data_IF_667698400349
#
_entry.id   IF_667698400349
#
_cell.length_a   1.000
_cell.length_b   1.000
_cell.length_c   1.000
_cell.angle_alpha   90.00
_cell.angle_beta   90.00
_cell.angle_gamma   90.00
#
_symmetry.space_group_name_H-M   'P 1'
#
loop_
_entity.id
_entity.type
_entity.pdbx_description
1 polymer ?
#
# COMPACT_ATOMS: atom_id res chain seq x y z
N UNK A 1 -2.37 -12.82 -4.62
CA UNK A 1 -0.82 -11.98 -4.38
C UNK A 1 -0.36 -12.74 -2.56
N UNK A 2 -0.93 -12.09 -1.89
CA UNK A 2 -0.82 -12.28 -0.27
C UNK A 2 0.17 -13.84 -0.32
N UNK A 3 -0.70 -14.97 -0.51
CA UNK A 3 -0.66 -16.54 -0.15
C UNK A 3 0.99 -16.57 -1.35
N UNK A 4 0.62 -15.87 -2.51
CA UNK A 4 2.29 -16.49 -3.44
C UNK A 4 3.14 -15.80 -2.33
N UNK A 5 3.25 -14.71 -1.62
CA UNK A 5 4.44 -14.02 -0.75
C UNK A 5 4.98 -15.29 0.34
N UNK A 6 3.57 -16.11 0.83
CA UNK A 6 3.50 -16.76 2.11
C UNK A 6 4.35 -18.47 1.47
N UNK A 7 3.46 -18.19 0.26
CA UNK A 7 4.18 -19.80 -0.11
C UNK A 7 5.53 -19.69 -0.68
N UNK A 8 6.17 -18.81 -1.34
CA UNK A 8 7.14 -18.28 -2.00
C UNK A 8 8.59 -18.33 -0.87
N UNK A 9 7.31 -17.62 0.03
CA UNK A 9 8.63 -18.13 1.57
C UNK A 9 9.01 -18.88 1.94
N UNK A 10 7.89 -19.99 2.31
CA UNK A 10 7.91 -21.28 2.64
C UNK A 10 8.80 -21.95 1.48
N UNK A 11 8.78 -21.82 0.08
CA UNK A 11 9.16 -22.71 -0.84
C UNK A 11 10.84 -22.32 -0.99
N UNK A 12 11.16 -21.05 -0.41
CA UNK A 12 12.43 -20.90 -0.43
C UNK A 12 13.35 -21.45 0.74
N UNK A 13 12.53 -21.23 2.12
CA UNK A 13 13.53 -21.58 3.02
C UNK A 13 13.06 -23.41 3.05
N UNK A 14 12.30 -24.14 2.26
CA UNK A 14 12.16 -25.42 1.88
C UNK A 14 13.85 -26.15 0.96
N UNK A 15 13.95 -25.10 0.17
CA UNK A 15 15.44 -25.52 -0.95
C UNK A 15 16.71 -25.52 0.06
N UNK A 16 16.49 -25.60 1.17
CA UNK A 16 17.79 -26.37 2.27
C UNK A 16 17.81 -27.41 2.65
N UNK A 17 15.99 -27.77 2.61
CA UNK A 17 15.69 -29.33 2.97
C UNK A 17 15.93 -30.40 1.73
N UNK A 18 15.83 -29.55 0.83
CA UNK A 18 15.69 -30.18 -1.10
C UNK A 18 17.33 -30.33 -1.30
N UNK A 19 18.21 -29.27 -0.84
CA UNK A 19 19.58 -29.31 -1.04
C UNK A 19 20.17 -30.17 -0.03
N UNK A 20 19.82 -30.55 0.83
CA UNK A 20 20.26 -31.24 1.94
C UNK A 20 20.30 -33.21 1.25
N UNK A 21 18.46 -33.22 1.02
CA UNK A 21 18.00 -34.39 0.33
C UNK A 21 19.01 -34.95 -1.08
N UNK A 22 19.31 -34.36 -1.76
CA UNK A 22 20.30 -33.97 -3.08
C UNK A 22 21.14 -34.97 -2.71
N UNK A 23 22.06 -33.87 -2.00
CA UNK A 23 23.48 -34.50 -1.65
C UNK A 23 23.12 -35.60 -0.87
N UNK A 24 22.58 -36.21 0.12
CA UNK A 24 22.68 -37.13 0.40
C UNK A 24 22.38 -38.48 -0.19
N UNK A 25 22.00 -38.29 -1.44
CA UNK A 25 21.37 -39.71 -2.26
C UNK A 25 22.46 -39.80 -3.49
N UNK A 26 23.10 -38.24 -3.67
CA UNK A 26 23.65 -38.34 -4.90
C UNK A 26 25.24 -38.68 -4.52
N UNK A 27 25.27 -38.01 -3.10
CA UNK A 27 27.09 -38.24 -2.74
C UNK A 27 27.70 -37.33 -3.44
N UNK A 28 27.47 -36.35 -4.10
CA UNK A 28 27.82 -35.10 -4.81
C UNK A 28 28.33 -33.81 -4.05
N UNK A 29 29.76 -33.63 -3.87
CA UNK A 29 30.63 -32.74 -3.03
C UNK A 29 29.62 -31.65 -2.95
N UNK A 30 29.38 -30.66 -2.04
CA UNK A 30 28.64 -29.83 -1.77
C UNK A 30 28.87 -28.50 -3.10
N UNK A 31 30.23 -28.31 -3.43
CA UNK A 31 31.06 -27.45 -4.47
C UNK A 31 30.43 -27.65 -6.00
N UNK A 32 29.72 -29.08 -5.90
CA UNK A 32 28.99 -28.77 -7.57
C UNK A 32 27.68 -29.02 -7.31
N UNK A 33 26.74 -28.53 -6.34
CA UNK A 33 25.66 -27.94 -5.93
C UNK A 33 25.04 -26.86 -5.91
N UNK A 34 26.02 -25.93 -5.62
CA UNK A 34 25.81 -24.59 -5.34
C UNK A 34 25.03 -24.28 -6.56
N UNK A 35 24.97 -24.78 -8.11
CA UNK A 35 24.19 -23.76 -8.92
C UNK A 35 22.91 -24.38 -8.79
N UNK A 36 22.36 -25.19 -8.59
CA UNK A 36 20.83 -25.74 -8.12
C UNK A 36 20.49 -24.72 -7.41
N UNK A 37 21.52 -24.74 -6.02
CA UNK A 37 20.87 -23.77 -4.68
C UNK A 37 21.02 -22.32 -5.19
N UNK A 38 21.45 -21.55 -5.90
CA UNK A 38 21.45 -20.66 -6.33
C UNK A 38 19.78 -20.46 -7.24
N UNK A 39 19.46 -21.52 -8.12
CA UNK A 39 18.35 -20.88 -9.18
C UNK A 39 16.84 -21.28 -8.74
N UNK A 40 16.80 -21.80 -7.32
CA UNK A 40 15.48 -22.20 -6.86
C UNK A 40 15.24 -21.18 -5.61
N UNK A 41 15.89 -20.76 -5.03
CA UNK A 41 16.52 -19.65 -4.36
C UNK A 41 16.43 -18.11 -4.89
N UNK A 42 16.63 -18.01 -5.97
CA UNK A 42 16.65 -16.41 -6.73
C UNK A 42 15.07 -16.54 -6.94
N UNK A 43 14.57 -18.02 -8.22
CA UNK A 43 13.22 -17.62 -8.46
C UNK A 43 12.12 -17.37 -7.56
N UNK A 44 12.11 -18.05 -6.79
CA UNK A 44 11.09 -17.47 -5.64
C UNK A 44 11.06 -16.23 -5.16
N UNK A 45 12.25 -15.83 -4.76
CA UNK A 45 12.75 -14.05 -4.69
C UNK A 45 12.02 -13.27 -5.61
N UNK A 46 12.26 -13.94 -6.95
CA UNK A 46 11.71 -12.85 -8.05
C UNK A 46 10.50 -12.83 -8.16
N UNK A 47 9.42 -14.52 -8.00
CA UNK A 47 8.31 -14.45 -8.00
C UNK A 47 7.56 -13.63 -6.55
N UNK A 48 8.46 -13.66 -5.39
CA UNK A 48 7.94 -12.82 -4.53
C UNK A 48 7.92 -11.65 -4.38
N UNK A 49 8.94 -10.80 -5.27
CA UNK A 49 8.98 -9.43 -5.47
C UNK A 49 8.23 -8.92 -6.79
N UNK A 50 8.02 -9.75 -7.56
CA UNK A 50 6.91 -9.19 -8.32
C UNK A 50 5.28 -9.06 -7.61
N UNK A 51 5.33 -10.15 -6.99
CA UNK A 51 3.42 -10.26 -6.05
C UNK A 51 3.17 -9.08 -5.11
N UNK A 52 4.48 -8.82 -4.69
CA UNK A 52 4.99 -7.47 -3.81
C UNK A 52 4.71 -6.55 -5.08
N UNK A 53 5.04 -5.91 -5.71
CA UNK A 53 4.78 -5.17 -6.38
C UNK A 53 3.61 -5.23 -7.39
N UNK A 54 3.33 -5.90 -7.55
CA UNK A 54 1.78 -6.00 -7.75
C UNK A 54 0.36 -5.67 -6.56
N UNK A 55 0.79 -5.67 -5.49
CA UNK A 55 -0.02 -5.68 -4.36
C UNK A 55 0.34 -4.12 -4.19
N UNK A 56 1.03 -3.45 -4.66
CA UNK A 56 0.97 -2.17 -4.51
C UNK A 56 0.76 -1.42 -5.63
N UNK A 57 0.72 -1.83 -6.99
CA UNK A 57 0.09 -1.46 -8.05
C UNK A 57 -1.47 -1.64 -8.14
N UNK A 58 -1.69 -2.40 -7.46
CA UNK A 58 -3.24 -3.19 -7.61
C UNK A 58 -4.10 -1.71 -6.46
N UNK A 59 -3.13 -2.02 -5.51
CA UNK A 59 -3.64 -0.83 -4.33
C UNK A 59 -4.13 0.84 -4.48
N UNK A 60 -2.93 0.62 -4.84
CA UNK A 60 -3.06 2.18 -5.78
C UNK A 60 -3.57 2.26 -6.85
N UNK A 61 -3.99 1.34 -7.46
CA UNK A 61 -4.87 1.62 -8.48
C UNK A 61 -6.35 1.42 -7.93
N UNK A 62 -7.00 0.76 -7.05
CA UNK A 62 -7.95 0.48 -6.37
C UNK A 62 -8.69 1.83 -5.40
N UNK A 63 -7.18 2.20 -5.01
CA UNK A 63 -7.69 4.16 -4.58
C UNK A 63 -8.14 4.90 -5.62
N UNK A 64 -7.41 4.63 -6.64
CA UNK A 64 -7.72 5.83 -7.38
C UNK A 64 -9.21 5.78 -8.32
N UNK A 65 -9.82 4.12 -8.49
CA UNK A 65 -11.07 3.88 -8.36
C UNK A 65 -12.04 4.88 -7.92
N UNK A 66 -11.23 4.67 -6.58
CA UNK A 66 -12.27 5.51 -5.46
C UNK A 66 -12.56 7.15 -5.52
N UNK A 67 -10.98 7.80 -5.89
CA UNK A 67 -10.82 9.41 -5.94
C UNK A 67 -11.63 9.76 -7.02
N UNK A 68 -12.10 8.35 -8.18
CA UNK A 68 -12.98 9.55 -9.78
C UNK A 68 -14.00 9.11 -9.03
N UNK A 69 -15.10 9.09 -7.85
CA UNK A 69 -15.78 9.20 -7.37
C UNK A 69 -15.98 10.63 -6.71
N UNK A 70 -15.09 11.23 -6.52
CA UNK A 70 -14.95 13.20 -6.18
C UNK A 70 -15.82 13.58 -7.35
N UNK A 71 -17.24 13.99 -6.25
CA UNK A 71 -17.49 15.07 -6.87
C UNK A 71 -17.74 16.42 -5.68
N UNK A 72 -16.71 17.32 -5.98
CA UNK A 72 -16.75 18.45 -5.01
C UNK A 72 -17.55 19.50 -6.04
N UNK A 73 -18.19 20.04 -5.78
CA UNK A 73 -18.86 21.43 -5.48
C UNK A 73 -17.50 22.29 -4.99
N UNK A 74 -16.85 22.58 -5.83
CA UNK A 74 -15.69 23.88 -5.11
C UNK A 74 -16.13 25.22 -5.54
N UNK A 75 -17.23 25.80 -5.74
CA UNK A 75 -18.18 26.83 -5.57
C UNK A 75 -19.30 27.15 -4.71
N UNK A 76 -19.23 25.79 -3.80
CA UNK A 76 -20.56 25.64 -2.74
C UNK A 76 -20.47 26.98 -1.48
N UNK A 77 -21.51 27.66 -1.68
CA UNK A 77 -21.40 28.00 -0.29
C UNK A 77 -21.87 27.28 0.98
N UNK A 78 -22.09 26.15 0.75
CA UNK A 78 -22.52 25.57 1.97
C UNK A 78 -21.88 24.13 1.99
N UNK A 79 -21.67 24.35 4.06
CA UNK A 79 -20.87 23.18 4.34
C UNK A 79 -21.72 21.75 4.54
N UNK A 80 -21.36 20.71 4.19
CA UNK A 80 -21.46 19.60 3.99
C UNK A 80 -21.97 19.08 5.21
N UNK A 81 -22.49 17.86 5.83
CA UNK A 81 -22.36 17.59 7.66
C UNK A 81 -22.07 16.18 7.47
N UNK A 82 -21.34 15.77 6.79
CA UNK A 82 -20.70 14.53 6.85
C UNK A 82 -19.75 13.87 5.99
N UNK A 83 -18.60 13.47 5.89
CA UNK A 83 -17.44 13.18 4.96
C UNK A 83 -18.32 12.39 3.84
N UNK A 84 -17.52 12.92 2.84
CA UNK A 84 -17.68 12.29 1.36
C UNK A 84 -18.17 10.84 1.31
N UNK A 85 -19.20 10.39 0.72
CA UNK A 85 -19.41 8.74 0.70
C UNK A 85 -18.62 8.17 0.19
N UNK A 86 -17.87 8.42 -0.56
CA UNK A 86 -16.73 7.49 -1.48
C UNK A 86 -15.56 7.48 -0.68
N UNK A 87 -15.32 8.57 -0.11
CA UNK A 87 -13.93 8.68 0.91
C UNK A 87 -14.51 7.70 2.37
N UNK A 88 -15.49 7.68 2.72
CA UNK A 88 -15.65 6.77 3.76
C UNK A 88 -15.44 5.02 3.01
N UNK A 89 -16.37 4.81 2.45
CA UNK A 89 -16.10 3.72 1.76
C UNK A 89 -14.37 3.25 0.70
N UNK A 90 -13.91 4.29 0.81
CA UNK A 90 -12.33 3.84 0.52
C UNK A 90 -11.80 3.45 2.03
N UNK A 91 -12.22 4.20 3.12
CA UNK A 91 -11.49 4.02 4.11
C UNK A 91 -11.87 2.51 4.89
N UNK A 92 -12.71 2.59 4.63
CA UNK A 92 -13.15 0.88 5.00
C UNK A 92 -12.66 -0.33 3.95
N UNK A 93 -12.62 0.30 3.01
CA UNK A 93 -11.98 -0.68 1.62
C UNK A 93 -10.59 -0.95 2.49
N UNK A 94 -9.72 0.22 2.77
CA UNK A 94 -8.41 0.36 3.13
C UNK A 94 -8.28 -0.43 4.62
N UNK A 95 -9.06 -0.20 5.55
CA UNK A 95 -8.80 -0.75 6.76
C UNK A 95 -8.86 -2.37 6.60
N UNK A 96 -10.00 -2.93 5.90
CA UNK A 96 -10.19 -4.22 5.68
C UNK A 96 -9.15 -4.60 4.84
N UNK A 97 -8.51 -4.24 3.80
CA UNK A 97 -7.40 -4.58 3.20
C UNK A 97 -6.65 -4.98 3.80
N UNK A 98 -5.93 -3.91 4.67
CA UNK A 98 -4.45 -3.71 5.43
C UNK A 98 -4.77 -4.62 6.66
N UNK A 99 -6.38 -5.19 7.19
CA UNK A 99 -6.40 -6.07 8.19
C UNK A 99 -5.53 -7.62 7.61
N UNK A 100 -5.76 -7.74 6.10
CA UNK A 100 -5.17 -9.42 5.35
C UNK A 100 -3.81 -9.29 5.03
N UNK A 101 -2.85 -7.96 5.14
CA UNK A 101 -1.63 -7.76 5.27
C UNK A 101 -0.88 -8.16 6.33
N UNK A 102 -1.59 -8.14 7.38
CA UNK A 102 -0.94 -9.05 8.75
C UNK A 102 -0.43 -10.49 8.68
N UNK A 103 -0.87 -10.75 7.43
CA UNK A 103 -0.12 -12.00 6.96
C UNK A 103 1.16 -12.00 5.92
N UNK A 104 1.45 -11.14 5.96
CA UNK A 104 2.54 -10.66 4.99
C UNK A 104 3.94 -10.19 6.16
N UNK A 105 4.82 -10.32 5.60
CA UNK A 105 6.16 -10.15 6.18
C UNK A 105 5.90 -8.69 6.88
N UNK A 106 6.33 -8.26 8.07
CA UNK A 106 6.39 -7.03 8.36
C UNK A 106 6.68 -6.09 7.67
N UNK A 107 8.41 -5.98 6.82
CA UNK A 107 8.31 -5.19 6.29
C UNK A 107 7.73 -5.17 4.56
N UNK A 108 6.81 -5.90 4.44
CA UNK A 108 6.22 -5.68 2.87
C UNK A 108 4.72 -5.07 3.21
N UNK A 109 4.11 -5.66 4.46
CA UNK A 109 3.18 -4.78 4.88
C UNK A 109 3.17 -3.65 5.39
N UNK A 110 4.68 -2.99 6.41
CA UNK A 110 4.80 -1.64 6.42
C UNK A 110 4.85 -0.81 4.66
N UNK A 111 5.51 -1.34 4.04
CA UNK A 111 5.80 -0.90 2.48
C UNK A 111 4.30 -0.69 2.12
N UNK A 112 3.59 -1.75 1.66
CA UNK A 112 2.25 -1.25 1.10
C UNK A 112 1.25 -0.33 1.54
N UNK A 113 1.46 -0.61 3.22
CA UNK A 113 0.30 0.49 3.91
C UNK A 113 0.93 1.56 3.59
N UNK A 114 2.26 2.31 3.54
CA UNK A 114 2.92 3.49 3.62
C UNK A 114 2.91 3.89 2.05
N UNK A 115 3.11 3.00 1.12
CA UNK A 115 3.01 3.83 -0.63
C UNK A 115 1.51 3.55 -0.79
N UNK A 116 0.03 3.40 -0.33
CA UNK A 116 -1.47 3.20 -0.47
C UNK A 116 -1.12 5.10 0.23
N UNK A 117 -0.71 4.88 1.61
CA UNK A 117 -1.45 6.17 1.99
C UNK A 117 -0.63 7.49 1.77
N UNK A 118 0.97 7.36 1.27
CA UNK A 118 1.07 8.46 0.62
C UNK A 118 0.52 8.87 -0.50
N UNK A 119 0.52 7.70 -1.63
CA UNK A 119 -0.39 8.14 -2.83
C UNK A 119 -2.22 8.89 -2.72
N UNK A 120 -2.67 8.01 -1.50
CA UNK A 120 -3.88 9.10 -1.08
C UNK A 120 -3.58 10.31 -0.48
N UNK A 121 -2.67 10.38 0.30
CA UNK A 121 -2.45 11.78 0.90
C UNK A 121 -2.02 13.05 -0.84
N UNK A 122 -1.15 12.39 -1.81
CA UNK A 122 -0.58 13.00 -3.12
C UNK A 122 -2.20 13.42 -3.74
N UNK A 123 -2.84 12.09 -3.88
CA UNK A 123 -3.76 12.21 -4.85
C UNK A 123 -5.16 13.48 -4.28
N UNK A 124 -5.14 13.20 -2.89
CA UNK A 124 -6.33 14.43 -2.25
C UNK A 124 -5.74 15.73 -2.61
N UNK A 125 -4.30 15.72 -2.17
CA UNK A 125 -3.91 16.97 -2.39
C UNK A 125 -3.48 18.19 -4.16
N UNK A 126 -3.68 17.01 -4.93
CA UNK A 126 -3.66 16.83 -6.82
C UNK A 126 -5.44 17.30 -6.83
N UNK A 127 -6.43 16.78 -5.76
CA UNK A 127 -7.28 17.19 -6.17
C UNK A 127 -7.53 19.13 -6.09
N UNK A 128 -7.23 19.37 -4.92
CA UNK A 128 -6.99 20.81 -4.50
C UNK A 128 -5.95 21.55 -6.10
N UNK A 129 -5.64 21.13 -6.35
CA UNK A 129 -4.86 21.75 -7.92
C UNK A 129 -4.69 21.49 -8.76
N UNK A 130 -6.27 21.05 -9.54
CA UNK A 130 -6.72 20.78 -10.69
C UNK A 130 -6.62 21.94 -11.49
N UNK A 131 -6.85 22.07 -12.67
CA UNK A 131 -6.65 23.50 -13.81
C UNK A 131 -8.20 23.49 -13.47
N UNK A 132 -9.60 22.99 -12.85
CA UNK A 132 -10.77 22.97 -13.33
C UNK A 132 -10.74 24.11 -11.89
N UNK A 133 -9.69 23.64 -10.80
CA UNK A 133 -9.96 24.20 -9.65
C UNK A 133 -9.13 25.72 -9.55
N UNK A 134 -10.07 26.89 -9.97
CA UNK A 134 -9.80 28.29 -10.61
C UNK A 134 -10.35 29.27 -9.34
N UNK A 135 -11.16 28.63 -8.21
CA UNK A 135 -11.34 29.72 -6.85
C UNK A 135 -12.64 28.68 -6.40
N UNK A 136 -12.18 28.97 -4.97
CA UNK A 136 -12.70 28.00 -4.17
C UNK A 136 -13.20 28.68 -2.94
N UNK A 137 -14.83 28.30 -2.40
CA UNK A 137 -15.02 28.79 -1.73
C UNK A 137 -14.29 28.20 -0.08
N UNK A 138 -15.07 28.75 0.95
CA UNK A 138 -14.91 28.52 2.21
C UNK A 138 -15.65 27.79 2.50
N UNK A 139 -16.76 26.87 2.06
CA UNK A 139 -17.88 25.79 2.56
C UNK A 139 -17.31 24.25 1.67
N UNK A 140 -16.57 24.80 0.57
CA UNK A 140 -15.93 23.81 -0.08
C UNK A 140 -14.93 23.46 0.82
N UNK A 141 -13.65 24.39 1.13
CA UNK A 141 -12.89 23.80 1.50
C UNK A 141 -12.75 23.00 3.07
N UNK A 142 -13.84 23.65 3.48
CA UNK A 142 -14.32 23.36 5.02
C UNK A 142 -14.67 21.86 4.67
N UNK A 143 -15.29 21.32 3.66
CA UNK A 143 -16.03 20.17 3.26
C UNK A 143 -14.62 19.17 3.03
N UNK A 144 -13.76 19.69 2.32
CA UNK A 144 -12.41 18.75 1.65
C UNK A 144 -12.05 18.39 3.01
N UNK A 145 -11.82 19.83 4.38
CA UNK A 145 -11.43 19.42 5.19
C UNK A 145 -11.96 18.47 6.62
N UNK A 146 -13.14 18.09 6.19
CA UNK A 146 -13.66 16.78 6.70
C UNK A 146 -13.78 15.95 6.50
N UNK A 147 -13.72 15.63 5.22
CA UNK A 147 -13.33 15.18 4.28
C UNK A 147 -11.61 13.97 4.71
N UNK A 148 -10.74 15.04 5.01
CA UNK A 148 -9.02 14.88 5.41
C UNK A 148 -9.02 14.53 6.86
N UNK A 149 -10.10 15.23 7.48
CA UNK A 149 -10.23 14.52 8.72
C UNK A 149 -10.19 13.34 9.57
N UNK A 150 -11.65 12.95 8.31
CA UNK A 150 -11.26 11.61 8.72
C UNK A 150 -11.05 10.49 7.91
N UNK A 151 -10.13 11.06 6.63
CA UNK A 151 -8.96 9.98 6.46
C UNK A 151 -8.09 9.79 7.50
N UNK A 152 -7.96 10.98 8.70
CA UNK A 152 -6.75 11.16 9.56
C UNK A 152 -7.39 9.99 10.87
N UNK A 153 -8.16 10.44 11.44
CA UNK A 153 -9.16 10.04 12.42
C UNK A 153 -9.47 7.94 12.50
N UNK A 154 -9.69 7.49 11.20
CA UNK A 154 -9.96 6.22 10.94
C UNK A 154 -8.91 5.74 10.21
N UNK A 155 -7.91 6.31 9.84
CA UNK A 155 -6.64 5.22 10.01
C UNK A 155 -5.64 4.89 10.98
N UNK A 156 -6.01 6.15 11.99
CA UNK A 156 -5.24 6.15 13.23
C UNK A 156 -4.48 4.54 13.70
N UNK A 157 -4.90 3.36 13.68
CA UNK A 157 -4.86 2.45 14.79
C UNK A 157 -3.93 1.55 13.77
N UNK A 158 -3.63 1.71 12.61
CA UNK A 158 -2.35 0.80 11.68
C UNK A 158 -1.51 1.86 11.59
N UNK A 159 -1.23 3.09 11.27
CA UNK A 159 -0.90 3.94 10.38
C UNK A 159 0.59 5.15 11.34
N UNK A 160 0.37 4.61 12.39
CA UNK A 160 1.05 5.56 13.26
C UNK A 160 2.62 5.98 12.51
N UNK A 161 3.28 5.36 11.79
CA UNK A 161 4.13 5.51 11.05
C UNK A 161 3.64 6.07 9.64
N UNK A 162 2.89 6.23 9.04
CA UNK A 162 2.74 6.98 7.96
C UNK A 162 2.98 8.41 8.18
N UNK A 163 2.02 9.01 8.92
CA UNK A 163 1.85 10.24 9.05
C UNK A 163 2.79 11.32 9.75
N UNK A 164 3.66 10.66 10.55
CA UNK A 164 5.03 11.17 10.50
C UNK A 164 5.87 11.54 9.94
N UNK A 165 6.13 10.41 8.74
CA UNK A 165 6.42 10.77 7.60
C UNK A 165 6.25 12.23 6.96
N UNK A 166 4.44 12.49 6.33
CA UNK A 166 4.07 13.30 6.21
C UNK A 166 3.98 14.92 5.99
N UNK A 167 4.07 14.32 7.28
CA UNK A 167 4.52 16.09 8.40
C UNK A 167 5.79 16.36 7.90
N UNK A 168 6.97 15.53 8.35
CA UNK A 168 8.42 15.85 8.05
C UNK A 168 8.90 16.24 6.52
N UNK A 169 7.90 15.34 5.52
CA UNK A 169 8.09 16.04 4.19
C UNK A 169 7.53 17.52 3.92
N UNK A 170 5.71 17.65 4.77
CA UNK A 170 5.64 18.92 4.08
C UNK A 170 6.19 20.30 4.77
N UNK A 171 7.08 19.95 6.26
CA UNK A 171 7.83 20.92 6.79
C UNK A 171 8.80 21.19 6.53
N UNK A 172 9.13 20.70 4.89
CA UNK A 172 10.81 21.16 4.46
C UNK A 172 10.29 22.01 3.26
N UNK A 173 8.86 22.86 3.22
CA UNK A 173 8.59 23.47 2.01
C UNK A 173 8.22 25.03 2.40
N UNK A 174 8.34 24.91 3.57
CA UNK A 174 8.55 26.71 4.02
C UNK A 174 9.17 27.04 4.53
#
# INVERSE_FOLDING_TARGET
LVQIIINTTHLEKSCKYLEEFITNITNVLPETVHTTKLYGTTTFKDARHAAEEEIYTNLNQKIDQFLQLADYDWMTGDLGSKASDYLVDLIAFLRSTFAVFTHLPGKVAQTACMSACKHLATSLMQLLLEAEVRQLTLGALQQFNLDVRECERKTVNHLFICFTCLLTSAGKKF
#
